data_IF_638295855903
#
_entry.id   IF_638295855903
#
_cell.length_a   1.000
_cell.length_b   1.000
_cell.length_c   1.000
_cell.angle_alpha   90.00
_cell.angle_beta   90.00
_cell.angle_gamma   90.00
#
_symmetry.space_group_name_H-M   'P 1'
#
loop_
_entity.id
_entity.type
_entity.pdbx_description
1 polymer ?
#
# COMPACT_ATOMS: atom_id res chain seq x y z
N UNK A 1 62.01 7.02 37.52
CA UNK A 1 62.05 7.40 36.23
C UNK A 1 62.52 6.33 35.22
N UNK A 2 61.79 6.31 34.44
CA UNK A 2 61.11 4.73 33.64
C UNK A 2 61.35 5.33 32.03
N UNK A 3 62.88 4.70 31.93
CA UNK A 3 62.76 3.85 30.43
C UNK A 3 62.53 4.20 29.22
N UNK A 4 63.36 4.22 28.08
CA UNK A 4 63.63 3.70 26.90
C UNK A 4 62.61 4.62 25.86
N UNK A 5 63.33 4.73 25.01
CA UNK A 5 64.16 4.48 23.37
C UNK A 5 63.64 4.29 22.12
N UNK A 6 63.45 5.14 21.86
CA UNK A 6 62.76 5.50 20.44
C UNK A 6 63.35 4.31 19.35
N UNK A 7 62.53 5.22 18.05
CA UNK A 7 62.75 4.35 16.51
C UNK A 7 62.46 2.92 16.11
N UNK A 8 61.85 2.63 15.19
CA UNK A 8 60.76 3.07 13.90
C UNK A 8 60.50 1.69 13.47
N UNK A 9 59.32 1.71 13.00
CA UNK A 9 59.06 1.17 11.46
C UNK A 9 57.70 -0.09 11.82
N UNK A 10 57.07 0.20 10.71
CA UNK A 10 56.13 -0.26 9.62
C UNK A 10 54.58 -1.71 11.14
N UNK A 11 53.82 -1.22 10.62
CA UNK A 11 52.69 -2.43 9.61
C UNK A 11 51.88 -2.84 10.58
N UNK A 12 50.51 -2.46 10.71
CA UNK A 12 49.17 -3.33 10.68
C UNK A 12 48.13 -2.33 11.29
N UNK A 13 47.25 -2.78 10.00
CA UNK A 13 45.52 -2.78 9.97
C UNK A 13 44.92 -2.05 10.86
N UNK A 14 44.27 -0.97 10.96
CA UNK A 14 42.50 -1.09 11.59
C UNK A 14 41.42 -0.45 10.44
N UNK A 15 40.50 -1.34 10.22
CA UNK A 15 39.76 -1.14 9.92
C UNK A 15 38.65 -0.10 10.33
N UNK A 16 39.06 0.96 9.62
CA UNK A 16 37.54 2.11 9.50
C UNK A 16 36.57 1.45 8.49
N UNK A 17 35.45 0.90 8.11
CA UNK A 17 34.66 0.81 7.62
C UNK A 17 33.45 2.18 7.57
N UNK A 18 34.06 3.15 6.70
CA UNK A 18 33.38 4.24 6.36
C UNK A 18 31.79 3.78 5.72
N UNK A 19 30.84 3.36 6.20
CA UNK A 19 29.33 2.98 5.90
C UNK A 19 28.79 4.36 5.75
N UNK A 20 29.02 5.22 4.75
CA UNK A 20 28.63 6.29 3.89
C UNK A 20 26.91 5.48 3.40
N UNK A 21 25.94 5.33 4.36
CA UNK A 21 24.90 5.34 4.05
C UNK A 21 24.13 6.48 2.95
N UNK A 22 23.96 6.01 2.05
CA UNK A 22 22.94 6.70 1.25
C UNK A 22 21.73 7.48 1.59
N UNK A 23 21.38 8.65 1.72
CA UNK A 23 20.38 9.07 2.05
C UNK A 23 19.11 8.48 1.47
N UNK A 24 18.55 8.08 2.11
CA UNK A 24 17.25 7.14 1.28
C UNK A 24 16.55 7.69 0.54
N UNK A 25 15.75 7.53 -1.05
CA UNK A 25 15.55 7.84 -1.49
C UNK A 25 13.70 8.23 -1.05
N UNK A 26 13.78 9.92 -1.39
CA UNK A 26 12.07 10.37 -1.15
C UNK A 26 11.35 9.22 -1.93
N UNK A 27 10.31 8.53 -1.39
CA UNK A 27 9.62 7.72 -2.08
C UNK A 27 8.34 8.77 -2.99
N UNK A 28 9.25 8.85 -4.08
CA UNK A 28 7.90 9.60 -4.86
C UNK A 28 6.74 8.76 -5.20
N UNK A 29 5.46 9.13 -4.70
CA UNK A 29 4.54 8.44 -4.75
C UNK A 29 4.15 8.23 -6.40
N UNK A 30 4.85 6.77 -6.19
CA UNK A 30 3.90 6.05 -7.68
C UNK A 30 2.24 6.42 -7.86
N UNK A 31 1.90 6.63 -8.75
CA UNK A 31 0.40 7.00 -9.10
C UNK A 31 -0.38 5.81 -8.30
N UNK A 32 -0.63 5.50 -6.94
CA UNK A 32 -1.27 4.51 -6.65
C UNK A 32 -2.19 4.20 -6.61
N UNK A 33 -2.61 3.49 -7.57
CA UNK A 33 -4.42 3.03 -7.61
C UNK A 33 -4.88 3.08 -6.12
N UNK A 34 -6.16 4.02 -6.35
CA UNK A 34 -7.02 4.41 -5.11
C UNK A 34 -7.50 3.02 -4.47
N UNK A 35 -6.84 2.56 -3.33
CA UNK A 35 -6.95 1.44 -2.49
C UNK A 35 -8.80 1.68 -2.09
N UNK A 36 -10.08 1.49 -2.48
CA UNK A 36 -11.23 1.58 -1.99
C UNK A 36 -11.60 0.15 -1.51
N UNK A 37 -12.48 0.92 -0.43
CA UNK A 37 -12.89 -0.58 0.95
C UNK A 37 -14.52 0.10 1.52
N UNK A 38 -14.52 -1.12 1.40
CA UNK A 38 -16.49 -0.99 2.04
C UNK A 38 -15.66 -1.10 3.52
N UNK A 39 -16.63 -0.47 4.32
CA UNK A 39 -16.86 -0.34 5.84
C UNK A 39 -18.26 -0.67 6.71
N UNK A 40 -17.74 -1.16 7.41
CA UNK A 40 -19.25 -1.47 8.51
C UNK A 40 -18.82 -0.22 9.75
N UNK A 41 -20.12 -0.42 10.28
CA UNK A 41 -20.27 1.14 11.18
C UNK A 41 -20.00 0.21 12.51
N UNK A 42 -19.60 0.75 13.38
CA UNK A 42 -19.17 0.21 14.58
C UNK A 42 -19.51 -1.40 14.94
N UNK A 43 -18.76 -1.84 14.17
CA UNK A 43 -18.86 -3.74 14.65
C UNK A 43 -18.35 -3.71 15.91
N UNK A 44 -18.37 -4.81 16.34
CA UNK A 44 -18.03 -5.72 17.55
C UNK A 44 -16.57 -6.27 17.68
N UNK A 45 -17.06 -7.08 16.38
CA UNK A 45 -15.46 -8.01 15.81
C UNK A 45 -15.47 -8.12 14.26
N UNK A 46 -14.32 -8.88 13.77
CA UNK A 46 -14.10 -9.15 12.65
C UNK A 46 -15.31 -9.76 11.80
N UNK A 47 -15.78 -10.43 12.74
CA UNK A 47 -16.85 -11.79 11.80
C UNK A 47 -17.90 -10.23 11.21
N UNK A 48 -18.78 -9.61 12.38
CA UNK A 48 -19.35 -8.84 12.30
C UNK A 48 -19.02 -7.79 10.50
N UNK A 49 -17.80 -7.40 10.57
CA UNK A 49 -17.32 -6.67 9.41
C UNK A 49 -17.61 -7.65 8.33
N UNK A 50 -17.73 -8.67 8.44
CA UNK A 50 -17.58 -9.93 6.74
C UNK A 50 -19.12 -10.16 6.98
N UNK A 51 -19.72 -10.37 7.84
CA UNK A 51 -21.43 -10.69 8.00
C UNK A 51 -22.45 -9.11 7.40
N UNK A 52 -21.99 -8.14 7.94
CA UNK A 52 -22.47 -6.78 8.19
C UNK A 52 -22.35 -5.74 7.02
N UNK A 53 -20.89 -5.96 6.07
CA UNK A 53 -21.00 -5.25 5.20
C UNK A 53 -21.63 -5.19 3.93
N UNK A 54 -22.63 -4.11 3.61
CA UNK A 54 -23.64 -3.87 2.84
C UNK A 54 -23.11 -4.37 1.28
N UNK A 55 -23.27 -5.43 0.63
CA UNK A 55 -22.80 -5.77 -0.32
C UNK A 55 -23.19 -4.72 -1.36
N UNK A 56 -24.17 -3.98 -1.60
CA UNK A 56 -24.56 -2.88 -2.30
C UNK A 56 -24.36 -1.81 -1.85
N UNK A 57 -23.32 -1.29 -0.90
CA UNK A 57 -22.35 -0.15 -0.47
C UNK A 57 -21.26 0.31 -0.91
N UNK A 58 -21.51 1.51 -1.49
CA UNK A 58 -20.29 1.90 -2.85
C UNK A 58 -18.59 1.51 -1.98
N UNK A 59 -17.65 1.49 -2.61
CA UNK A 59 -16.55 1.42 -2.55
C UNK A 59 -16.04 2.61 -2.22
N UNK A 60 -15.71 3.23 -1.04
CA UNK A 60 -15.17 4.65 -0.83
C UNK A 60 -13.52 4.64 -1.10
N UNK A 61 -13.55 5.67 -1.46
CA UNK A 61 -11.45 5.72 -1.75
C UNK A 61 -10.92 6.08 -0.23
N UNK A 62 -9.78 5.41 -0.13
CA UNK A 62 -9.59 5.95 1.25
C UNK A 62 -8.00 5.89 1.31
N UNK A 63 -7.45 7.20 2.00
CA UNK A 63 -6.77 7.51 2.44
C UNK A 63 -5.69 6.58 3.54
N UNK A 64 -4.61 6.31 3.79
CA UNK A 64 -3.72 5.93 4.53
C UNK A 64 -2.96 6.73 5.83
N UNK A 65 -3.77 7.07 6.86
CA UNK A 65 -3.05 8.06 7.61
C UNK A 65 -1.96 7.67 8.80
N UNK A 66 -2.04 5.88 8.85
CA UNK A 66 -1.06 5.40 9.83
C UNK A 66 -1.15 3.66 9.37
N UNK A 67 -0.19 3.57 9.17
CA UNK A 67 -0.08 1.95 9.25
C UNK A 67 0.36 1.02 10.28
N UNK A 68 -0.25 0.54 11.29
CA UNK A 68 0.19 -0.06 12.41
C UNK A 68 0.23 -1.62 12.55
N UNK A 69 1.59 -2.30 12.42
CA UNK A 69 1.78 -3.43 12.46
C UNK A 69 1.52 -4.19 13.53
N UNK A 70 0.79 -5.46 13.76
CA UNK A 70 0.73 -5.93 15.41
C UNK A 70 1.33 -7.40 14.98
N UNK A 71 1.45 -8.51 15.98
CA UNK A 71 1.56 -9.51 16.36
C UNK A 71 0.39 -10.10 15.79
N UNK A 72 0.26 -11.49 15.49
CA UNK A 72 -1.10 -12.15 15.05
C UNK A 72 -1.87 -12.28 16.55
N UNK A 73 -1.17 -12.38 17.98
CA UNK A 73 -2.40 -12.51 19.01
C UNK A 73 -2.96 -10.63 19.38
N UNK A 74 -2.20 -10.19 18.79
CA UNK A 74 -2.37 -8.73 19.04
C UNK A 74 -3.40 -7.98 18.06
N UNK A 75 -3.16 -9.02 16.86
CA UNK A 75 -3.93 -8.71 15.71
C UNK A 75 -5.82 -8.79 16.18
N UNK A 76 -5.36 -10.65 16.65
CA UNK A 76 -6.71 -11.29 16.89
C UNK A 76 -7.46 -10.70 18.09
N UNK A 77 -6.85 -10.26 19.51
CA UNK A 77 -6.92 -9.23 20.10
C UNK A 77 -8.35 -7.96 20.41
N UNK A 78 -7.03 -7.24 18.52
CA UNK A 78 -8.02 -6.27 18.20
C UNK A 78 -9.15 -6.51 17.50
N UNK A 79 -8.93 -7.76 16.50
CA UNK A 79 -10.10 -7.69 15.48
C UNK A 79 -11.66 -8.62 16.63
N UNK A 80 -11.48 -8.81 17.86
CA UNK A 80 -12.48 -9.09 18.54
C UNK A 80 -12.65 -7.96 19.42
N UNK A 81 -12.35 -7.03 19.91
CA UNK A 81 -12.52 -5.98 20.82
C UNK A 81 -12.32 -4.72 19.83
N UNK A 82 -13.43 -4.67 18.25
CA UNK A 82 -12.71 -3.66 17.59
C UNK A 82 -13.67 -2.01 18.82
N UNK A 83 -14.58 -2.09 19.44
CA UNK A 83 -15.12 -0.97 19.96
C UNK A 83 -14.23 -0.52 20.95
N UNK A 84 -13.04 -1.61 21.91
CA UNK A 84 -12.10 -0.53 22.54
C UNK A 84 -11.55 0.47 22.56
N UNK A 85 -11.22 0.79 23.41
CA UNK A 85 -10.53 2.15 23.69
C UNK A 85 -8.77 1.86 23.16
N UNK A 86 -8.08 2.46 22.26
CA UNK A 86 -6.80 2.29 21.95
C UNK A 86 -5.89 3.88 21.54
N UNK A 87 -4.99 4.12 21.93
CA UNK A 87 -4.25 5.24 22.05
C UNK A 87 -3.67 5.38 21.10
N UNK A 88 -3.15 4.56 20.11
CA UNK A 88 -2.50 4.61 18.32
C UNK A 88 -3.83 4.96 17.65
N UNK A 89 -5.48 4.91 18.05
CA UNK A 89 -6.21 5.38 17.10
C UNK A 89 -6.83 6.60 17.11
N UNK A 90 -6.21 7.44 18.90
CA UNK A 90 -6.90 8.79 18.76
C UNK A 90 -6.63 9.62 18.02
N UNK A 91 -7.31 10.53 17.67
CA UNK A 91 -7.82 11.54 17.07
C UNK A 91 -7.31 11.33 15.48
N UNK A 92 -7.28 9.93 14.84
CA UNK A 92 -6.94 9.73 13.42
C UNK A 92 -8.75 9.28 12.83
N UNK A 93 -8.60 9.77 11.66
CA UNK A 93 -9.69 8.98 10.52
C UNK A 93 -10.69 10.36 10.09
N UNK A 94 -11.66 10.08 9.79
CA UNK A 94 -12.89 10.96 9.25
C UNK A 94 -12.27 11.29 7.85
N UNK A 95 -13.49 12.40 7.15
CA UNK A 95 -13.40 12.74 5.77
C UNK A 95 -12.33 13.64 5.48
N UNK A 96 -11.83 13.53 4.36
CA UNK A 96 -10.46 15.18 3.66
C UNK A 96 -10.65 14.80 2.60
N UNK A 97 -11.38 15.87 1.57
CA UNK A 97 -11.11 16.16 -0.02
C UNK A 97 -11.93 14.81 -0.34
N UNK A 98 -12.85 14.38 0.36
CA UNK A 98 -13.53 13.00 -0.14
C UNK A 98 -13.10 11.95 -0.11
N UNK A 99 -12.27 11.89 0.53
CA UNK A 99 -11.54 10.56 0.98
C UNK A 99 -11.79 10.20 2.29
N UNK A 100 -12.03 8.87 2.56
CA UNK A 100 -11.89 8.59 4.35
C UNK A 100 -10.21 8.25 4.72
N UNK A 101 -9.79 8.88 5.65
CA UNK A 101 -8.90 8.50 6.05
C UNK A 101 -8.86 7.38 7.21
N UNK A 102 -8.11 6.52 7.52
CA UNK A 102 -8.20 5.49 7.93
C UNK A 102 -6.69 5.20 8.22
N UNK A 103 -6.63 4.17 9.57
CA UNK A 103 -5.28 3.04 9.92
C UNK A 103 -5.74 2.15 9.40
N UNK A 104 -4.29 1.37 8.49
CA UNK A 104 -4.45 -0.03 8.06
C UNK A 104 -3.61 -0.25 9.04
N UNK A 105 -4.20 -1.77 9.40
CA UNK A 105 -3.60 -2.69 10.72
C UNK A 105 -3.41 -3.61 9.86
N UNK A 106 -2.14 -4.31 9.98
CA UNK A 106 -1.72 -5.40 9.58
C UNK A 106 -0.89 -6.42 10.48
N UNK A 107 -0.91 -8.05 10.17
CA UNK A 107 0.09 -8.74 11.22
C UNK A 107 0.25 -9.68 10.04
N UNK A 108 1.20 -10.76 10.52
CA UNK A 108 1.46 -11.48 9.76
C UNK A 108 0.45 -12.77 9.49
N UNK A 109 0.37 -13.51 8.01
CA UNK A 109 -0.91 -14.07 8.36
C UNK A 109 -2.33 -13.98 8.43
N UNK A 110 -2.45 -12.52 8.57
CA UNK A 110 -3.72 -11.91 8.79
C UNK A 110 -3.89 -10.90 7.73
N UNK A 111 -5.21 -11.07 7.67
CA UNK A 111 -6.14 -10.00 6.37
C UNK A 111 -5.72 -8.71 6.87
N UNK A 112 -5.50 -7.36 5.90
CA UNK A 112 -5.72 -6.02 6.06
C UNK A 112 -6.74 -5.47 6.91
N UNK A 113 -6.24 -4.92 7.98
CA UNK A 113 -8.01 -4.14 8.10
C UNK A 113 -7.86 -2.55 8.12
N UNK A 114 -8.45 -2.00 7.39
CA UNK A 114 -8.93 -0.87 7.52
C UNK A 114 -9.62 0.14 8.38
N UNK A 115 -9.53 0.90 9.34
CA UNK A 115 -9.95 1.20 10.88
C UNK A 115 -9.98 2.95 10.29
N UNK A 116 -11.02 3.47 10.54
CA UNK A 116 -11.83 4.66 10.75
C UNK A 116 -12.29 5.10 12.14
N UNK A 117 -11.17 5.49 13.23
CA UNK A 117 -12.00 6.27 14.43
C UNK A 117 -12.72 7.41 14.38
N UNK A 118 -12.46 8.41 13.18
CA UNK A 118 -13.55 9.22 13.14
C UNK A 118 -13.32 10.36 14.22
N UNK A 119 -11.88 10.19 14.63
CA UNK A 119 -11.76 11.39 15.79
C UNK A 119 -11.88 10.76 17.21
N UNK A 120 -12.18 9.66 16.99
CA UNK A 120 -12.25 8.57 18.62
C UNK A 120 -11.52 7.26 18.59
N UNK A 121 -11.20 6.67 19.77
CA UNK A 121 -9.97 5.56 20.02
C UNK A 121 -10.42 4.29 19.65
N UNK A 122 -11.43 4.04 19.05
CA UNK A 122 -11.92 2.75 18.28
C UNK A 122 -12.32 2.65 17.29
N UNK A 123 -12.50 1.47 16.66
CA UNK A 123 -12.87 1.34 15.53
C UNK A 123 -14.45 1.69 14.88
N UNK A 124 -14.38 2.88 14.65
CA UNK A 124 -15.91 3.45 14.64
C UNK A 124 -16.43 2.79 13.36
N UNK A 125 -15.26 2.72 12.05
CA UNK A 125 -15.62 2.30 11.37
C UNK A 125 -14.54 1.17 10.81
N UNK A 126 -14.55 -0.19 10.37
CA UNK A 126 -13.50 -0.81 10.12
C UNK A 126 -14.11 -1.81 8.58
N UNK A 127 -13.29 -1.64 7.64
CA UNK A 127 -13.19 -2.35 6.28
C UNK A 127 -12.23 -3.20 6.25
N UNK A 128 -12.67 -4.03 5.03
CA UNK A 128 -11.61 -4.73 4.50
C UNK A 128 -11.32 -4.17 3.19
N UNK A 129 -9.68 -4.18 2.26
CA UNK A 129 -9.92 -3.71 1.21
C UNK A 129 -10.05 -4.99 0.19
N UNK A 130 -11.60 -4.75 -0.04
CA UNK A 130 -11.83 -5.19 -2.04
C UNK A 130 -10.36 -4.94 -2.69
N UNK A 131 -9.69 -5.96 -2.95
CA UNK A 131 -9.17 -5.58 -4.61
C UNK A 131 -10.00 -5.56 -5.44
N UNK A 132 -10.20 -4.01 -5.78
CA UNK A 132 -10.95 -3.47 -6.91
C UNK A 132 -10.97 -3.72 -7.85
N UNK A 133 -11.75 -4.53 -8.93
CA UNK A 133 -11.55 -5.27 -10.05
C UNK A 133 -10.80 -3.56 -10.74
N UNK A 134 -9.75 -3.52 -11.63
CA UNK A 134 -9.13 -3.10 -11.96
C UNK A 134 -9.57 -1.84 -12.52
N UNK A 135 -9.89 -0.53 -12.39
CA UNK A 135 -10.35 0.63 -13.47
C UNK A 135 -10.22 0.54 -14.16
N UNK A 136 -11.34 1.32 -15.20
CA UNK A 136 -10.42 1.72 -16.58
C UNK A 136 -9.33 2.27 -17.02
N UNK A 137 -9.75 3.48 -16.03
CA UNK A 137 -8.67 4.13 -15.53
C UNK A 137 -7.05 3.92 -15.07
N UNK A 138 -7.19 2.89 -14.02
CA UNK A 138 -5.99 1.96 -13.50
C UNK A 138 -5.32 1.49 -14.56
N UNK A 139 -6.30 0.52 -15.26
CA UNK A 139 -5.96 -0.75 -16.49
C UNK A 139 -5.30 0.05 -17.65
N UNK A 140 -5.65 1.21 -17.89
CA UNK A 140 -5.23 2.15 -18.88
C UNK A 140 -4.15 2.62 -18.79
N UNK A 141 -3.75 2.55 -17.55
CA UNK A 141 -2.68 3.71 -17.15
C UNK A 141 -1.37 2.70 -16.95
N UNK A 142 -1.61 1.25 -16.48
CA UNK A 142 -0.73 -0.07 -16.21
C UNK A 142 -0.32 -0.27 -18.01
N UNK A 143 -1.71 -0.16 -18.85
CA UNK A 143 -1.05 -0.56 -20.42
C UNK A 143 -0.44 0.46 -20.97
N UNK A 144 -0.79 1.61 -20.95
CA UNK A 144 -0.17 2.46 -21.34
C UNK A 144 1.59 2.54 -20.27
N UNK A 145 1.87 2.41 -19.18
CA UNK A 145 3.40 2.15 -19.03
C UNK A 145 4.04 1.21 -19.57
N UNK A 146 3.31 -0.09 -19.53
CA UNK A 146 3.96 -1.34 -20.45
C UNK A 146 4.28 -1.12 -21.99
N UNK A 147 3.86 -0.06 -22.68
CA UNK A 147 3.94 -0.10 -24.00
C UNK A 147 5.17 1.13 -24.39
N UNK A 148 5.14 2.15 -23.09
CA UNK A 148 6.39 3.62 -22.66
C UNK A 148 6.89 2.79 -21.99
N UNK A 149 7.70 1.22 -21.54
CA UNK A 149 8.62 0.86 -21.07
C UNK A 149 8.85 -0.26 -21.96
N UNK A 150 8.37 -0.35 -22.96
CA UNK A 150 8.85 -1.48 -23.81
C UNK A 150 10.21 -1.72 -24.44
N UNK A 151 11.01 -3.09 -24.73
CA UNK A 151 12.10 -3.07 -25.12
C UNK A 151 12.47 -1.58 -25.84
N UNK A 152 13.45 -1.20 -26.43
CA UNK A 152 14.04 -0.28 -27.10
C UNK A 152 14.00 -0.53 -28.56
N UNK A 153 14.21 -2.11 -28.92
CA UNK A 153 14.13 -2.82 -30.30
C UNK A 153 12.44 -3.04 -30.87
N UNK A 154 11.90 -2.59 -29.75
CA UNK A 154 10.02 -3.21 -30.36
C UNK A 154 9.58 -1.86 -30.52
N UNK A 155 8.90 -1.89 -31.19
CA UNK A 155 8.37 -0.77 -31.85
C UNK A 155 7.15 -0.40 -30.86
N UNK A 156 6.63 0.69 -31.21
CA UNK A 156 5.26 1.10 -30.05
C UNK A 156 3.97 0.47 -30.74
N UNK A 157 3.73 0.14 -32.28
CA UNK A 157 2.60 -0.34 -32.66
C UNK A 157 2.82 -2.28 -32.56
N UNK A 158 4.07 -2.92 -32.53
CA UNK A 158 4.40 -4.03 -32.13
C UNK A 158 4.10 -4.39 -30.58
N UNK A 159 4.41 -3.84 -29.39
CA UNK A 159 3.90 -3.54 -27.94
C UNK A 159 2.56 -4.00 -28.10
N UNK A 160 1.64 -2.72 -28.20
CA UNK A 160 0.40 -2.80 -28.65
C UNK A 160 -0.22 -3.97 -29.32
N UNK A 161 0.27 -4.57 -30.41
CA UNK A 161 0.31 -6.10 -31.29
C UNK A 161 0.26 -7.12 -30.25
N UNK A 162 0.98 -7.08 -29.51
CA UNK A 162 1.20 -8.56 -28.11
C UNK A 162 0.70 -8.37 -27.11
N UNK A 163 0.48 -6.83 -26.92
CA UNK A 163 -0.79 -6.79 -25.70
C UNK A 163 -2.43 -7.31 -26.36
N UNK A 164 -2.47 -6.95 -27.17
CA UNK A 164 -3.70 -7.52 -27.76
C UNK A 164 -3.79 -9.30 -27.81
N UNK A 165 -2.97 -9.42 -28.41
CA UNK A 165 -3.26 -11.14 -27.72
C UNK A 165 -2.92 -11.32 -26.61
N UNK A 166 -2.10 -11.10 -26.02
CA UNK A 166 -2.30 -11.36 -24.33
C UNK A 166 -3.00 -11.37 -23.60
N UNK A 167 -4.35 -10.45 -24.01
CA UNK A 167 -5.53 -9.83 -22.88
C UNK A 167 -6.70 -10.10 -23.69
N UNK A 168 -6.49 -10.73 -25.00
CA UNK A 168 -7.67 -11.07 -25.87
C UNK A 168 -9.05 -11.48 -25.15
N UNK A 169 -8.85 -11.70 -24.09
CA UNK A 169 -10.29 -12.25 -23.22
C UNK A 169 -10.72 -10.94 -22.59
N UNK A 170 -9.76 -9.56 -22.80
CA UNK A 170 -10.51 -8.89 -21.69
C UNK A 170 -11.08 -7.57 -22.71
N UNK A 171 -12.06 -7.56 -22.78
CA UNK A 171 -13.16 -6.47 -23.71
C UNK A 171 -12.75 -4.74 -23.26
N UNK A 172 -11.97 -4.56 -21.83
CA UNK A 172 -11.94 -3.24 -21.27
C UNK A 172 -10.65 -3.21 -21.68
N UNK A 173 -9.39 -4.05 -21.60
CA UNK A 173 -8.38 -3.67 -22.16
C UNK A 173 -8.12 -3.61 -23.56
N UNK A 174 -8.69 -3.91 -24.12
CA UNK A 174 -8.69 -4.10 -25.84
C UNK A 174 -9.58 -2.74 -26.37
N UNK A 175 -10.69 -2.08 -25.75
CA UNK A 175 -11.02 -0.48 -25.99
C UNK A 175 -10.09 0.57 -25.47
N UNK A 176 -9.13 0.13 -24.68
CA UNK A 176 -8.04 1.03 -23.97
C UNK A 176 -6.76 0.75 -25.07
N UNK A 177 -6.85 -0.50 -25.74
CA UNK A 177 -5.18 -0.60 -26.54
C UNK A 177 -5.70 0.28 -27.71
N UNK A 178 -7.25 0.36 -28.23
CA UNK A 178 -7.45 0.65 -29.72
C UNK A 178 -7.55 2.67 -29.21
N UNK A 179 -8.48 2.84 -28.10
CA UNK A 179 -7.75 4.40 -27.65
C UNK A 179 -5.65 4.75 -27.68
N UNK A 180 -5.33 3.62 -27.43
CA UNK A 180 -3.90 3.90 -27.39
C UNK A 180 -2.94 4.27 -28.91
N UNK A 181 -3.82 2.87 -29.86
CA UNK A 181 -3.42 2.99 -30.86
C UNK A 181 -3.86 4.19 -32.30
N UNK A 182 -4.44 4.89 -31.30
CA UNK A 182 -4.93 6.29 -32.46
C UNK A 182 -3.88 7.43 -31.64
N UNK A 183 -3.39 7.76 -31.02
CA UNK A 183 -2.42 8.25 -30.62
C UNK A 183 -1.16 8.12 -31.25
#
# INVERSE_FOLDING_TARGET
MEIELGFPGNQRVNAVVTNSQPKAPTMTTTNHTPIRARFARKPYSLDEVLHNADPSAPLEPIEIELHKELTEAEYDAFANTLLQDRDWLAGLGGHTAGRRRVVAVSAPNRRMLFVDPSGSRYGRYVGIAEATPVTDDDQAGAIGWLIDNRRPDVSREQAIRTLRRALAGDPSALRILDRLADK
#
